data_IF_076388630391
#
_entry.id   IF_076388630391
#
_cell.length_a   1.000
_cell.length_b   1.000
_cell.length_c   1.000
_cell.angle_alpha   90.00
_cell.angle_beta   90.00
_cell.angle_gamma   90.00
#
_symmetry.space_group_name_H-M   'P 1'
#
loop_
_entity.id
_entity.type
_entity.pdbx_description
1 polymer ?
#
# COMPACT_ATOMS: atom_id res chain seq x y z
N UNK A 1 -39.90 5.81 -13.07
CA UNK A 1 -39.38 5.97 -11.69
C UNK A 1 -37.88 5.92 -11.71
N UNK A 2 -37.10 6.24 -11.07
CA UNK A 2 -35.71 6.08 -10.94
C UNK A 2 -35.58 5.64 -9.26
N UNK A 3 -35.68 4.13 -9.26
CA UNK A 3 -34.88 4.35 -7.42
C UNK A 3 -33.94 4.94 -7.37
N UNK A 4 -34.12 5.59 -6.22
CA UNK A 4 -32.55 6.14 -5.74
C UNK A 4 -31.33 4.85 -4.98
N UNK A 5 -30.52 4.09 -6.02
CA UNK A 5 -29.90 3.61 -5.36
C UNK A 5 -29.09 4.04 -3.99
N UNK A 6 -29.46 3.51 -2.95
CA UNK A 6 -28.50 3.96 -1.88
C UNK A 6 -27.03 3.24 -2.23
N UNK A 7 -25.98 3.81 -1.28
CA UNK A 7 -24.82 3.55 -1.02
C UNK A 7 -24.44 2.47 -1.62
N UNK A 8 -25.22 1.47 -0.84
CA UNK A 8 -25.04 -0.11 -0.91
C UNK A 8 -24.90 -0.66 -1.98
N UNK A 9 -26.39 -0.43 -2.69
CA UNK A 9 -26.88 -1.16 -3.94
C UNK A 9 -25.90 -0.78 -5.10
N UNK A 10 -25.48 0.94 -5.21
CA UNK A 10 -24.39 1.18 -6.14
C UNK A 10 -22.86 0.74 -5.77
N UNK A 11 -22.43 0.63 -4.94
CA UNK A 11 -21.52 -0.24 -4.73
C UNK A 11 -21.27 -1.96 -5.14
N UNK A 12 -22.33 -2.54 -5.08
CA UNK A 12 -22.69 -3.88 -4.77
C UNK A 12 -23.02 -4.30 -6.64
N UNK A 13 -23.66 -3.32 -7.41
CA UNK A 13 -23.80 -3.17 -8.82
C UNK A 13 -22.54 -3.45 -9.12
N UNK A 14 -21.75 -2.21 -8.97
CA UNK A 14 -20.46 -1.65 -9.77
C UNK A 14 -19.67 -2.66 -9.52
N UNK A 15 -19.45 -3.26 -8.13
CA UNK A 15 -18.43 -4.55 -8.14
C UNK A 15 -18.97 -5.64 -9.36
N UNK A 16 -20.16 -5.94 -9.29
CA UNK A 16 -20.96 -7.37 -10.44
C UNK A 16 -20.37 -6.62 -11.60
N UNK A 17 -20.59 -5.62 -12.25
CA UNK A 17 -20.28 -5.60 -13.31
C UNK A 17 -18.58 -5.39 -13.39
N UNK A 18 -18.10 -4.58 -12.32
CA UNK A 18 -16.48 -4.49 -12.59
C UNK A 18 -16.06 -6.27 -13.08
N UNK A 19 -16.91 -7.10 -11.60
CA UNK A 19 -15.97 -8.24 -12.13
C UNK A 19 -16.52 -9.22 -13.36
N UNK A 20 -17.51 -8.70 -13.98
CA UNK A 20 -17.50 -9.17 -15.57
C UNK A 20 -16.75 -8.69 -16.05
N UNK A 21 -16.99 -7.28 -16.44
CA UNK A 21 -16.51 -6.60 -17.50
C UNK A 21 -15.25 -5.84 -17.31
N UNK A 22 -14.50 -5.89 -16.00
CA UNK A 22 -13.01 -5.53 -15.69
C UNK A 22 -12.25 -6.87 -15.38
N UNK A 23 -12.57 -7.78 -15.38
CA UNK A 23 -11.83 -8.75 -15.04
C UNK A 23 -10.27 -8.58 -15.69
N UNK A 24 -10.16 -8.07 -16.20
CA UNK A 24 -8.64 -7.11 -16.42
C UNK A 24 -8.00 -6.00 -15.35
N UNK A 25 -7.84 -5.05 -16.15
CA UNK A 25 -6.36 -4.45 -15.45
C UNK A 25 -6.49 -4.14 -13.87
N UNK A 26 -7.90 -3.79 -13.75
CA UNK A 26 -7.80 -3.19 -12.18
C UNK A 26 -8.22 -4.20 -11.19
N UNK A 27 -9.38 -5.34 -11.80
CA UNK A 27 -9.73 -6.03 -10.58
C UNK A 27 -8.15 -7.16 -9.93
N UNK A 28 -7.90 -7.69 -10.85
CA UNK A 28 -7.06 -8.37 -10.47
C UNK A 28 -5.31 -7.72 -9.32
N UNK A 29 -5.03 -6.79 -9.99
CA UNK A 29 -4.29 -5.59 -9.55
C UNK A 29 -4.44 -5.64 -7.82
N UNK A 30 -5.82 -4.78 -7.87
CA UNK A 30 -6.58 -5.01 -6.79
C UNK A 30 -6.85 -5.70 -5.84
N UNK A 31 -7.25 -6.93 -6.11
CA UNK A 31 -6.91 -8.14 -5.45
C UNK A 31 -5.51 -8.49 -5.12
N UNK A 32 -4.87 -8.26 -5.70
CA UNK A 32 -3.36 -8.98 -5.67
C UNK A 32 -2.63 -7.88 -4.33
N UNK A 33 -2.91 -6.69 -4.40
CA UNK A 33 -2.34 -5.86 -3.40
C UNK A 33 -3.42 -5.98 -2.36
N UNK A 34 -4.24 -6.25 -1.95
CA UNK A 34 -4.91 -6.91 -0.70
C UNK A 34 -3.69 -7.92 0.14
N UNK A 35 -3.36 -8.90 -0.82
CA UNK A 35 -2.11 -9.75 -0.71
C UNK A 35 -1.05 -9.29 -0.44
N UNK A 36 -0.76 -8.19 -0.77
CA UNK A 36 0.92 -7.39 -1.05
C UNK A 36 1.26 -6.45 0.17
N UNK A 37 2.34 -6.41 0.52
CA UNK A 37 2.25 -5.07 1.55
C UNK A 37 3.92 -5.00 1.01
N UNK A 38 4.13 -3.32 0.50
CA UNK A 38 5.07 -2.60 0.64
C UNK A 38 5.67 -1.66 1.24
N UNK A 39 6.53 -2.54 1.80
CA UNK A 39 6.94 -1.54 2.70
C UNK A 39 8.99 -0.62 2.58
N UNK A 40 8.66 0.87 2.19
CA UNK A 40 10.18 1.23 2.38
C UNK A 40 10.57 1.39 3.89
N UNK A 41 11.58 0.92 4.26
CA UNK A 41 12.70 0.98 5.02
C UNK A 41 13.62 1.38 5.79
N UNK A 42 14.47 1.47 6.84
CA UNK A 42 15.76 1.34 7.11
C UNK A 42 16.97 0.00 6.97
N UNK A 43 17.72 0.25 6.66
CA UNK A 43 18.75 -1.24 6.33
C UNK A 43 18.73 -1.91 7.12
N UNK A 44 18.25 -3.11 7.54
CA UNK A 44 18.61 -4.47 8.18
C UNK A 44 16.58 -4.37 8.52
N UNK A 45 15.89 -3.66 8.35
CA UNK A 45 14.40 -3.85 8.65
C UNK A 45 13.69 -4.85 7.57
N UNK A 46 14.45 -5.03 6.36
CA UNK A 46 13.73 -5.37 5.44
C UNK A 46 14.54 -7.47 5.65
N UNK A 47 15.08 -7.59 6.38
CA UNK A 47 15.96 -8.66 6.82
C UNK A 47 14.45 -9.81 7.03
N UNK A 48 15.18 -11.32 6.77
CA UNK A 48 14.10 -12.23 7.34
C UNK A 48 14.14 -12.64 8.67
N UNK A 49 14.75 -12.02 9.23
CA UNK A 49 15.06 -12.40 11.21
C UNK A 49 14.09 -11.30 11.45
N UNK A 50 13.56 -9.85 11.08
CA UNK A 50 12.58 -9.08 10.76
C UNK A 50 11.38 -9.62 10.79
N UNK A 51 11.22 -9.72 9.17
CA UNK A 51 10.08 -10.33 8.43
C UNK A 51 9.47 -11.45 8.58
N UNK A 52 10.81 -12.82 9.17
CA UNK A 52 10.38 -13.87 8.97
C UNK A 52 8.95 -14.35 9.69
N UNK A 53 9.10 -14.16 10.92
CA UNK A 53 7.82 -14.23 11.94
C UNK A 53 6.58 -13.88 10.86
N UNK A 54 6.09 -12.87 10.62
CA UNK A 54 5.52 -12.14 9.85
C UNK A 54 4.78 -13.10 8.48
N UNK A 55 5.77 -13.37 7.91
CA UNK A 55 5.77 -14.35 6.73
C UNK A 55 5.09 -15.72 6.86
N UNK A 56 5.88 -16.18 7.91
CA UNK A 56 5.69 -17.79 8.92
C UNK A 56 4.09 -17.73 9.11
N UNK A 57 3.51 -16.41 9.84
CA UNK A 57 2.27 -16.09 10.24
C UNK A 57 1.12 -16.09 8.74
N UNK A 58 1.60 -15.65 7.78
CA UNK A 58 0.80 -15.06 7.06
C UNK A 58 1.82 -16.09 5.64
N UNK A 59 1.31 -16.98 5.41
CA UNK A 59 1.83 -17.22 4.08
C UNK A 59 1.50 -17.29 2.99
N UNK A 60 0.35 -16.55 2.91
CA UNK A 60 -0.57 -16.18 1.67
C UNK A 60 -0.05 -14.37 1.57
N UNK A 61 0.73 -14.15 2.39
CA UNK A 61 1.06 -12.56 2.39
C UNK A 61 1.98 -12.14 1.38
N UNK A 62 2.13 -11.41 0.48
CA UNK A 62 3.31 -11.33 -0.21
C UNK A 62 3.99 -9.54 0.76
N UNK A 63 4.97 -9.80 0.82
CA UNK A 63 5.84 -8.97 2.04
C UNK A 63 7.24 -8.40 0.72
N UNK A 64 7.29 -7.39 0.36
CA UNK A 64 8.36 -6.10 -0.43
C UNK A 64 8.51 -5.39 0.51
N UNK A 65 9.77 -5.89 1.07
CA UNK A 65 10.78 -4.44 2.01
C UNK A 65 12.02 -4.33 0.93
N UNK A 66 11.98 -3.05 0.64
CA UNK A 66 12.79 -2.11 0.39
C UNK A 66 13.50 -1.16 1.06
N UNK A 67 15.36 -1.45 1.03
CA UNK A 67 16.04 -0.44 1.93
C UNK A 67 16.04 0.77 1.82
N UNK A 68 15.40 1.72 2.35
CA UNK A 68 16.28 3.06 1.79
C UNK A 68 17.57 3.24 2.75
N UNK A 69 18.37 4.59 1.95
CA UNK A 69 19.97 4.67 2.36
C UNK A 69 19.46 5.16 4.02
N UNK A 70 18.45 6.61 4.03
CA UNK A 70 18.72 7.40 4.63
C UNK A 70 17.21 8.22 4.63
N UNK A 71 16.81 8.74 5.62
CA UNK A 71 15.86 9.25 5.45
C UNK A 71 15.52 9.93 5.06
N UNK A 72 16.29 11.36 4.31
CA UNK A 72 16.13 11.91 3.10
C UNK A 72 15.81 11.13 1.98
N UNK A 73 16.47 10.34 1.56
CA UNK A 73 16.47 9.27 0.22
C UNK A 73 14.62 8.72 0.82
N UNK A 74 14.27 8.14 1.79
CA UNK A 74 13.38 7.95 1.66
C UNK A 74 12.06 9.03 1.51
N UNK A 75 12.16 9.84 2.09
CA UNK A 75 11.54 11.49 1.79
C UNK A 75 11.75 11.54 0.43
N UNK A 76 12.38 11.69 0.04
CA UNK A 76 12.39 12.41 -1.55
C UNK A 76 11.72 11.33 -2.05
N UNK A 77 11.98 9.74 -2.33
CA UNK A 77 10.71 9.21 -2.77
C UNK A 77 9.39 9.31 -2.85
N UNK A 78 8.69 10.25 -1.08
CA UNK A 78 8.06 10.28 -1.27
C UNK A 78 7.07 11.51 -2.50
N UNK A 79 7.98 12.20 -1.93
CA UNK A 79 7.88 13.32 -2.48
C UNK A 79 8.10 13.67 -4.28
N UNK A 80 8.26 12.14 -4.76
CA UNK A 80 8.64 12.39 -6.31
C UNK A 80 7.18 11.27 -6.22
N UNK A 81 6.26 11.41 -5.79
CA UNK A 81 4.86 10.56 -6.60
C UNK A 81 4.96 8.88 -5.85
N UNK A 82 5.90 8.44 -5.13
CA UNK A 82 6.17 7.02 -4.90
C UNK A 82 5.21 6.86 -3.30
N UNK A 83 3.83 7.90 -3.11
CA UNK A 83 3.29 7.73 -2.10
C UNK A 83 2.03 6.67 -2.05
N UNK A 84 1.89 6.13 -3.95
CA UNK A 84 0.87 4.80 -3.95
C UNK A 84 1.80 3.59 -3.85
N UNK A 85 3.02 4.12 -4.17
CA UNK A 85 3.69 2.79 -4.20
C UNK A 85 3.79 1.95 -2.57
N UNK A 86 4.11 2.63 -1.67
CA UNK A 86 4.47 1.89 -0.54
C UNK A 86 3.20 1.95 0.42
N UNK A 87 3.14 1.27 1.16
CA UNK A 87 1.72 0.62 2.22
C UNK A 87 2.42 0.85 3.87
N UNK A 88 3.66 1.07 4.23
CA UNK A 88 4.61 1.19 4.93
C UNK A 88 5.59 1.89 4.74
N UNK A 89 5.92 3.03 5.40
CA UNK A 89 7.38 3.20 5.66
C UNK A 89 7.94 3.62 7.20
N UNK A 90 9.28 3.38 7.32
CA UNK A 90 9.67 3.44 8.45
C UNK A 90 10.59 4.41 8.86
N UNK A 91 10.21 5.33 9.40
CA UNK A 91 11.06 6.98 9.02
C UNK A 91 11.77 7.26 10.55
N UNK A 92 12.42 8.05 10.67
CA UNK A 92 12.79 8.58 12.13
C UNK A 92 11.71 9.61 12.40
N UNK A 93 11.09 9.93 13.88
CA UNK A 93 9.87 10.56 13.85
C UNK A 93 10.38 12.28 13.73
N UNK A 94 11.18 12.56 14.04
CA UNK A 94 11.46 14.29 13.32
C UNK A 94 10.73 14.36 11.35
N UNK A 95 11.73 13.26 10.78
CA UNK A 95 11.57 13.24 9.79
C UNK A 95 9.79 13.45 9.21
N UNK A 96 9.32 12.47 9.79
CA UNK A 96 7.73 11.94 9.34
C UNK A 96 6.77 13.41 10.25
N UNK A 97 7.84 13.51 11.63
CA UNK A 97 6.61 15.33 11.46
C UNK A 97 7.02 16.28 10.91
N UNK A 98 7.80 16.93 10.51
CA UNK A 98 8.73 18.22 10.42
C UNK A 98 8.37 17.99 8.97
N UNK A 99 8.62 17.20 8.09
CA UNK A 99 8.58 16.67 6.69
C UNK A 99 7.52 16.43 5.90
N UNK A 100 7.36 14.93 6.81
CA UNK A 100 6.11 14.73 5.83
C UNK A 100 4.42 14.86 6.09
N UNK A 101 4.24 15.14 7.63
CA UNK A 101 2.95 15.43 8.21
C UNK A 101 2.56 17.17 7.44
N UNK A 102 3.81 18.06 7.48
CA UNK A 102 2.88 19.78 6.72
C UNK A 102 3.08 19.27 4.83
N UNK A 103 3.84 18.56 4.71
CA UNK A 103 3.44 18.68 2.95
C UNK A 103 2.05 17.03 2.65
N UNK A 104 1.57 16.65 3.72
CA UNK A 104 0.09 16.34 3.39
C UNK A 104 1.04 14.45 3.04
N UNK A 105 2.00 14.23 2.59
CA UNK A 105 2.68 12.96 2.53
C UNK A 105 2.09 11.70 2.98
#
# INVERSE_FOLDING_TARGET
MTSRLNRRQFVSRTAALAGLAAAGPLSPAYAMRGDRMNILCWEGYNSDEVLGPFRKENPGATVQAESGTSDPDMINKLRAGETSVWDLINVNQPWARDQLYPEGL
#
